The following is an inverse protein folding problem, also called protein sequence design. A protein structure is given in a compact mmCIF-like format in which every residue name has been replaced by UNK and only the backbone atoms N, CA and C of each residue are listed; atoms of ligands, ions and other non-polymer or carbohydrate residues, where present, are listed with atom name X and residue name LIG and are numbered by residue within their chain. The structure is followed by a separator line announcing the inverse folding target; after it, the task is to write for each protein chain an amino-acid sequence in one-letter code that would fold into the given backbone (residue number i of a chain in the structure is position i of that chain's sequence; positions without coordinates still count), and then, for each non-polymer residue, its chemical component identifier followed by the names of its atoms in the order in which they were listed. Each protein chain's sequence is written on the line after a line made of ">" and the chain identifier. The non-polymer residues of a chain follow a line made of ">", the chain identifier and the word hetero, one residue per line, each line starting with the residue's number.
data_IF_778167177134
#
_entry.id   IF_778167177134
#
_cell.length_a   1.000
_cell.length_b   1.000
_cell.length_c   1.000
_cell.angle_alpha   90.00
_cell.angle_beta   90.00
_cell.angle_gamma   90.00
#
_symmetry.space_group_name_H-M   'P 1'
#
loop_
_entity.id
_entity.type
_entity.pdbx_description
1 polymer ?
#
# COMPACT_ATOMS: atom_id res chain seq x y z
N UNK A 1 -36.33 -19.21 86.67
CA UNK A 1 -35.31 -18.50 85.54
C UNK A 1 -35.41 -18.97 84.07
N UNK A 2 -36.06 -18.00 83.29
CA UNK A 2 -37.09 -18.58 81.97
C UNK A 2 -35.42 -17.98 80.83
N UNK A 3 -34.98 -19.14 79.97
CA UNK A 3 -34.21 -19.07 79.67
C UNK A 3 -34.37 -18.57 78.19
N UNK A 4 -34.57 -17.50 77.84
CA UNK A 4 -34.56 -17.06 76.21
C UNK A 4 -34.50 -17.20 75.13
N UNK A 5 -34.32 -17.85 74.33
CA UNK A 5 -33.87 -17.91 73.46
C UNK A 5 -33.63 -17.06 72.43
N UNK A 6 -32.19 -16.76 72.14
CA UNK A 6 -32.05 -15.54 70.80
C UNK A 6 -31.69 -16.47 69.75
N UNK A 7 -33.28 -16.20 68.49
CA UNK A 7 -32.73 -16.63 66.85
C UNK A 7 -31.88 -15.78 66.97
N UNK A 8 -30.32 -16.32 66.20
CA UNK A 8 -29.58 -15.99 64.75
C UNK A 8 -30.10 -15.76 63.57
N UNK A 9 -30.79 -14.37 63.30
CA UNK A 9 -30.44 -14.48 61.64
C UNK A 9 -29.22 -14.37 60.74
N UNK A 10 -28.97 -15.56 60.07
CA UNK A 10 -27.79 -15.05 59.49
C UNK A 10 -28.56 -14.66 58.00
N UNK A 11 -28.22 -13.33 57.64
CA UNK A 11 -28.51 -12.71 56.33
C UNK A 11 -27.06 -12.98 55.55
N UNK A 12 -27.17 -13.72 54.46
CA UNK A 12 -26.95 -13.85 53.28
C UNK A 12 -26.58 -12.60 52.44
N UNK A 13 -25.51 -12.04 52.11
CA UNK A 13 -25.15 -11.28 51.11
C UNK A 13 -24.76 -12.20 49.78
N UNK A 14 -25.80 -12.36 49.14
CA UNK A 14 -25.12 -12.44 47.58
C UNK A 14 -24.58 -11.30 46.51
N UNK A 15 -23.24 -11.75 46.98
CA UNK A 15 -22.51 -10.85 46.21
C UNK A 15 -22.23 -11.22 44.81
N UNK A 16 -23.55 -10.39 43.81
CA UNK A 16 -23.69 -10.05 42.12
C UNK A 16 -22.14 -10.03 41.85
N UNK A 17 -21.18 -10.69 41.47
CA UNK A 17 -20.31 -10.45 40.16
C UNK A 17 -20.62 -9.93 39.31
N UNK A 18 -20.86 -8.42 38.93
CA UNK A 18 -20.69 -7.66 37.62
C UNK A 18 -19.49 -8.34 37.51
N UNK A 19 -19.30 -8.86 36.12
CA UNK A 19 -18.24 -8.40 35.17
C UNK A 19 -17.85 -7.33 34.36
N UNK A 20 -17.47 -6.29 35.05
CA UNK A 20 -16.54 -5.19 34.45
C UNK A 20 -15.98 -5.93 33.46
N UNK A 21 -16.60 -5.58 32.39
CA UNK A 21 -15.65 -5.34 30.99
C UNK A 21 -15.22 -4.21 30.40
N UNK A 22 -13.60 -3.85 31.23
CA UNK A 22 -12.82 -2.96 30.87
C UNK A 22 -12.34 -3.12 29.25
N UNK A 23 -12.76 -2.20 28.46
CA UNK A 23 -12.45 -2.08 27.21
C UNK A 23 -10.53 -1.23 27.69
N UNK A 24 -9.74 -2.33 27.23
CA UNK A 24 -8.41 -1.76 27.25
C UNK A 24 -8.17 -0.85 26.44
N UNK A 25 -7.39 0.66 26.80
CA UNK A 25 -7.24 1.91 26.15
C UNK A 25 -5.68 1.73 26.07
N UNK A 26 -4.72 0.86 26.23
CA UNK A 26 -3.77 0.88 25.64
C UNK A 26 -3.79 -0.77 24.65
N UNK A 27 -3.37 -0.29 23.39
CA UNK A 27 -3.54 -1.87 22.27
C UNK A 27 -2.55 -1.89 22.22
N UNK A 28 -1.89 -3.28 21.95
CA UNK A 28 -0.25 -3.91 21.56
C UNK A 28 0.03 -3.04 19.95
N UNK A 29 0.54 -2.37 20.25
CA UNK A 29 1.21 -1.41 18.88
C UNK A 29 2.08 -2.27 18.42
N UNK A 30 2.22 -2.20 17.02
CA UNK A 30 3.78 -3.57 15.78
C UNK A 30 3.22 -4.78 15.75
N UNK A 31 3.98 -5.56 15.59
CA UNK A 31 3.56 -7.16 15.32
C UNK A 31 2.77 -7.74 16.75
N UNK A 32 1.96 -7.80 16.80
CA UNK A 32 0.95 -8.70 18.26
C UNK A 32 1.79 -9.85 17.95
N UNK A 33 1.68 -10.57 17.01
CA UNK A 33 2.24 -12.32 17.14
C UNK A 33 3.42 -12.05 15.94
N UNK A 34 4.46 -13.10 16.30
CA UNK A 34 5.34 -13.37 15.59
C UNK A 34 5.98 -14.60 15.90
N UNK A 35 6.30 -15.72 14.88
CA UNK A 35 6.66 -17.09 14.90
C UNK A 35 7.32 -17.29 14.04
N UNK A 36 8.56 -17.00 14.29
CA UNK A 36 10.17 -17.09 13.17
C UNK A 36 10.48 -18.75 12.53
N UNK A 37 9.18 -19.57 13.21
CA UNK A 37 9.65 -20.85 12.72
C UNK A 37 8.66 -21.03 11.69
N UNK A 38 7.51 -20.08 11.72
CA UNK A 38 6.59 -20.37 10.77
C UNK A 38 6.66 -19.31 9.75
N UNK A 39 7.19 -17.97 10.16
CA UNK A 39 7.36 -16.26 9.44
C UNK A 39 8.72 -16.33 8.42
N UNK A 40 9.03 -16.08 7.42
CA UNK A 40 10.11 -15.78 7.24
C UNK A 40 10.88 -14.20 7.88
N UNK A 41 11.86 -14.59 8.33
CA UNK A 41 12.72 -13.23 9.09
C UNK A 41 13.01 -12.38 7.95
N UNK A 42 12.34 -11.31 7.48
CA UNK A 42 12.85 -9.99 6.87
C UNK A 42 11.93 -9.04 6.93
N UNK A 43 12.17 -7.92 6.15
CA UNK A 43 11.23 -6.42 6.02
C UNK A 43 10.57 -6.63 5.57
N UNK A 44 9.46 -5.86 6.33
CA UNK A 44 8.02 -4.78 5.34
C UNK A 44 8.12 -3.62 4.90
N UNK A 45 8.03 -3.32 3.38
CA UNK A 45 7.84 -2.25 2.74
C UNK A 45 6.79 -1.76 2.61
N UNK A 46 5.88 -0.88 3.20
CA UNK A 46 4.51 -0.45 2.80
C UNK A 46 4.34 0.95 2.67
N UNK A 47 3.81 1.53 1.97
CA UNK A 47 3.43 2.99 2.02
C UNK A 47 2.19 2.87 2.87
N UNK A 48 2.44 4.18 4.09
CA UNK A 48 1.08 4.30 4.93
C UNK A 48 -0.04 5.44 4.60
N UNK A 49 -1.27 5.02 4.46
CA UNK A 49 -2.27 6.33 4.51
C UNK A 49 -2.01 7.66 4.45
N UNK A 50 -0.96 8.10 5.48
CA UNK A 50 -0.07 9.01 5.42
C UNK A 50 0.37 9.51 4.62
N UNK A 51 0.96 8.84 3.11
CA UNK A 51 1.62 9.51 2.68
C UNK A 51 3.08 9.37 2.62
N UNK A 52 3.78 7.98 3.70
CA UNK A 52 5.08 8.30 3.52
C UNK A 52 5.12 6.54 3.08
N UNK A 53 6.55 6.47 3.45
CA UNK A 53 6.78 4.66 3.12
C UNK A 53 7.67 4.37 3.96
N UNK A 54 7.49 3.27 4.55
CA UNK A 54 7.71 2.70 5.88
C UNK A 54 8.95 1.44 5.30
N UNK A 55 9.68 0.69 5.75
CA UNK A 55 10.56 -0.45 6.47
C UNK A 55 10.32 -0.68 7.73
N UNK A 56 9.93 -1.92 8.10
CA UNK A 56 9.61 -2.24 9.15
C UNK A 56 10.44 -3.41 9.42
N UNK A 57 11.00 -3.98 11.03
CA UNK A 57 11.39 -5.68 11.08
C UNK A 57 10.06 -6.02 10.99
N UNK A 58 10.50 -7.50 11.57
CA UNK A 58 8.81 -8.64 11.58
C UNK A 58 8.63 -8.24 13.30
N UNK A 59 9.36 -7.46 13.74
CA UNK A 59 8.77 -6.95 15.22
C UNK A 59 7.78 -5.61 15.05
N UNK A 60 7.85 -5.09 14.23
CA UNK A 60 7.03 -4.11 13.83
C UNK A 60 7.67 -2.65 13.87
N UNK A 61 9.01 -2.65 14.41
CA UNK A 61 10.00 -1.31 14.41
C UNK A 61 10.30 -1.24 13.51
N UNK A 62 10.15 0.16 13.29
CA UNK A 62 10.38 1.20 11.81
C UNK A 62 12.04 1.55 11.84
N UNK A 63 12.50 0.57 10.93
CA UNK A 63 13.99 0.20 10.44
C UNK A 63 14.12 1.73 9.57
N UNK A 64 13.46 2.00 8.72
CA UNK A 64 13.99 2.97 8.07
C UNK A 64 12.11 3.98 7.77
N UNK A 65 12.11 5.22 7.16
CA UNK A 65 10.82 6.02 6.85
C UNK A 65 11.72 7.07 5.39
N UNK A 66 11.06 6.88 4.00
CA UNK A 66 10.59 8.09 3.35
C UNK A 66 9.91 9.18 3.35
N UNK A 67 9.78 10.43 3.30
CA UNK A 67 9.09 11.16 3.64
C UNK A 67 7.84 11.64 1.88
N UNK A 68 8.04 10.05 1.61
CA UNK A 68 7.08 10.03 0.22
C UNK A 68 6.37 8.67 0.32
N UNK A 69 4.87 9.09 -0.61
CA UNK A 69 3.79 7.83 -0.40
C UNK A 69 5.01 6.95 -1.61
N UNK A 70 3.82 5.96 -1.88
CA UNK A 70 3.70 5.30 -2.65
C UNK A 70 2.82 4.45 -3.11
N UNK A 71 1.85 3.96 -4.31
CA UNK A 71 1.05 3.29 -4.31
C UNK A 71 0.73 2.18 -5.70
N UNK A 72 1.70 0.83 -5.51
CA UNK A 72 2.83 0.84 -4.11
C UNK A 72 3.84 1.73 -4.30
N UNK A 73 4.54 1.34 -3.17
CA UNK A 73 6.09 1.88 -2.83
C UNK A 73 6.86 0.02 -3.52
N UNK A 74 7.59 0.19 -4.28
CA UNK A 74 8.46 -1.07 -4.88
C UNK A 74 9.94 -0.82 -4.11
N UNK A 75 10.56 -2.17 -4.20
CA UNK A 75 11.73 -1.96 -3.58
C UNK A 75 12.89 -2.49 -5.14
N UNK A 76 13.41 -1.81 -5.49
CA UNK A 76 14.76 -2.02 -6.45
C UNK A 76 15.25 -3.35 -5.62
N UNK A 77 15.19 -4.51 -6.95
CA UNK A 77 15.95 -5.75 -6.69
C UNK A 77 17.86 -5.35 -6.64
N UNK A 78 18.53 -5.09 -5.52
CA UNK A 78 19.62 -4.70 -5.61
C UNK A 78 20.26 -5.72 -6.84
N UNK A 79 20.37 -6.87 -7.24
CA UNK A 79 20.60 -7.88 -8.41
C UNK A 79 20.67 -7.28 -9.82
N UNK A 80 19.85 -6.09 -10.21
CA UNK A 80 19.09 -5.87 -11.39
C UNK A 80 19.74 -4.24 -11.17
N UNK A 81 20.31 -3.57 -9.92
CA UNK A 81 20.97 -1.84 -10.47
C UNK A 81 22.09 -1.99 -9.92
N UNK A 82 22.96 -2.78 -9.34
CA UNK A 82 24.62 -2.94 -9.28
C UNK A 82 24.44 -3.11 -8.26
N UNK A 83 23.61 -3.66 -7.02
CA UNK A 83 24.10 -3.60 -5.79
C UNK A 83 23.72 -2.85 -4.82
N UNK A 84 22.52 -1.57 -5.36
CA UNK A 84 22.28 -0.49 -4.44
C UNK A 84 21.06 -0.88 -3.53
N UNK A 85 21.37 -1.11 -2.44
CA UNK A 85 20.57 -1.29 -1.44
C UNK A 85 19.78 -0.06 -1.14
N UNK A 86 18.02 -0.38 -0.80
CA UNK A 86 17.52 0.63 -0.31
C UNK A 86 16.70 2.15 -1.28
N UNK A 87 17.07 1.30 -2.42
CA UNK A 87 16.36 2.30 -3.60
C UNK A 87 14.61 1.52 -3.85
N UNK A 88 14.50 3.12 -4.13
CA UNK A 88 12.57 2.24 -4.03
C UNK A 88 12.19 3.22 -4.70
N UNK A 89 10.97 2.42 -5.53
CA UNK A 89 10.28 3.19 -6.43
C UNK A 89 8.97 4.18 -5.76
N UNK A 90 8.59 5.56 -5.69
CA UNK A 90 7.79 5.98 -5.07
C UNK A 90 7.19 7.51 -5.98
N UNK A 91 6.04 7.91 -5.43
CA UNK A 91 5.11 9.41 -5.95
C UNK A 91 6.50 10.05 -5.35
N UNK A 92 6.86 11.11 -6.61
CA UNK A 92 7.69 12.18 -6.29
C UNK A 92 6.82 13.18 -6.05
N UNK A 93 5.69 13.44 -6.63
CA UNK A 93 4.47 14.75 -6.32
C UNK A 93 3.05 13.83 -6.58
N UNK A 94 2.30 14.35 -5.85
CA UNK A 94 0.92 14.22 -5.62
C UNK A 94 -0.37 15.29 -5.83
N UNK A 95 -1.37 15.84 -6.63
CA UNK A 95 -2.17 16.29 -6.19
C UNK A 95 -2.73 16.62 -4.66
N UNK A 96 -3.29 17.55 -4.33
CA UNK A 96 -3.77 17.41 -3.17
C UNK A 96 -4.98 16.59 -3.19
N UNK A 97 -5.58 15.26 -1.98
CA UNK A 97 -6.10 14.36 -1.57
C UNK A 97 -6.33 13.64 -0.73
N UNK A 98 -7.42 12.64 -0.79
CA UNK A 98 -7.66 11.88 0.66
C UNK A 98 -5.73 10.78 0.24
N UNK A 99 -5.75 10.59 1.55
CA UNK A 99 -4.81 10.08 1.75
C UNK A 99 -3.29 10.21 1.05
N UNK A 100 -3.20 12.03 0.96
CA UNK A 100 -2.09 12.68 0.09
C UNK A 100 -1.85 12.53 -1.54
N UNK A 101 -2.95 12.04 -1.82
CA UNK A 101 -3.07 12.17 -3.33
C UNK A 101 -2.99 10.93 -3.84
N UNK A 102 -2.44 10.16 -3.54
CA UNK A 102 -1.67 9.12 -4.10
C UNK A 102 -2.62 8.32 -5.26
N UNK A 103 -3.78 8.24 -5.24
CA UNK A 103 -4.71 7.90 -6.69
C UNK A 103 -4.54 9.30 -7.73
N UNK A 104 -3.24 10.40 -7.65
CA UNK A 104 -3.55 11.11 -8.57
C UNK A 104 -2.55 11.91 -8.77
N UNK A 105 -1.28 10.70 -9.11
CA UNK A 105 0.29 11.31 -8.58
C UNK A 105 0.43 12.50 -10.43
N UNK A 106 1.18 13.04 -9.74
CA UNK A 106 2.11 14.01 -11.20
C UNK A 106 3.07 12.84 -11.14
N UNK A 107 3.78 12.93 -10.67
CA UNK A 107 5.09 12.53 -10.99
C UNK A 107 5.72 11.51 -10.04
N UNK A 108 5.81 10.08 -10.82
CA UNK A 108 6.52 8.92 -9.91
C UNK A 108 7.80 9.10 -10.36
N UNK A 109 8.74 8.13 -9.33
CA UNK A 109 10.34 8.09 -9.13
C UNK A 109 11.38 7.36 -8.55
N UNK A 110 12.06 7.37 -8.80
CA UNK A 110 13.22 6.73 -7.75
C UNK A 110 14.29 7.05 -6.66
N UNK A 111 13.84 6.78 -5.82
CA UNK A 111 14.60 7.13 -4.23
C UNK A 111 15.67 6.63 -3.92
N UNK A 112 17.20 7.22 -3.25
CA UNK A 112 18.14 6.23 -2.52
C UNK A 112 17.54 6.08 -1.27
N UNK A 113 18.63 5.55 -0.43
CA UNK A 113 18.36 5.15 0.91
C UNK A 113 17.95 6.62 2.40
N UNK A 114 19.37 7.54 1.58
CA UNK A 114 19.19 8.74 2.01
C UNK A 114 17.55 9.52 1.81
N UNK A 115 16.56 8.90 1.04
CA UNK A 115 15.80 9.59 0.57
C UNK A 115 16.28 10.71 -0.76
N UNK A 116 16.54 11.15 -1.53
CA UNK A 116 17.57 11.71 -2.69
C UNK A 116 16.80 11.28 -3.96
N UNK A 117 15.99 12.67 -4.79
CA UNK A 117 15.72 11.57 -6.03
C UNK A 117 16.80 11.23 -6.85
N UNK A 118 16.90 10.03 -7.61
CA UNK A 118 17.93 9.84 -8.49
C UNK A 118 17.29 9.70 -9.78
N UNK A 119 15.91 9.19 -10.04
CA UNK A 119 15.21 9.52 -11.12
C UNK A 119 13.30 9.94 -11.11
N UNK A 120 12.66 10.24 -12.48
CA UNK A 120 11.92 11.23 -11.94
C UNK A 120 10.82 10.59 -13.80
N UNK A 121 9.56 10.20 -13.44
CA UNK A 121 8.69 10.18 -14.69
C UNK A 121 7.47 10.91 -14.46
N UNK A 122 7.04 11.81 -15.45
CA UNK A 122 5.90 12.07 -15.28
C UNK A 122 4.91 12.34 -16.23
N UNK A 123 5.36 11.34 -17.53
CA UNK A 123 4.81 10.74 -18.75
C UNK A 123 4.23 12.29 -19.64
N UNK A 124 3.12 11.79 -20.44
CA UNK A 124 2.92 12.69 -21.66
C UNK A 124 1.31 13.39 -21.10
N UNK A 125 1.13 12.64 -20.05
CA UNK A 125 -1.22 13.05 -19.85
C UNK A 125 -0.89 14.38 -18.95
N UNK A 126 -1.33 15.14 -19.42
CA UNK A 126 -1.72 16.35 -19.18
C UNK A 126 -1.96 16.40 -17.09
N UNK A 127 -2.96 15.45 -16.82
CA UNK A 127 -2.84 15.15 -15.76
C UNK A 127 -1.58 14.05 -15.07
N UNK A 128 -0.64 13.96 -15.45
CA UNK A 128 0.38 13.68 -14.93
C UNK A 128 1.05 12.15 -15.07
N UNK A 129 1.61 11.46 -14.22
CA UNK A 129 1.84 9.74 -14.52
C UNK A 129 0.73 9.02 -14.37
N UNK A 130 -0.04 9.27 -13.53
CA UNK A 130 -1.48 8.42 -13.80
C UNK A 130 -0.86 6.77 -12.85
N UNK A 131 0.11 6.44 -12.29
CA UNK A 131 0.77 5.05 -12.07
C UNK A 131 -0.97 4.84 -10.91
N UNK A 132 -1.30 3.41 -11.07
CA UNK A 132 -2.45 3.23 -10.48
C UNK A 132 -2.02 1.62 -9.69
N UNK A 133 -1.66 0.67 -9.70
CA UNK A 133 -1.46 -0.64 -9.52
C UNK A 133 -0.03 -1.07 -9.31
N UNK A 134 1.15 -0.95 -9.83
CA UNK A 134 1.91 -2.05 -10.08
C UNK A 134 3.33 -1.04 -11.11
N UNK A 135 4.28 -1.43 -10.57
CA UNK A 135 5.54 -1.01 -11.28
C UNK A 135 6.80 -1.95 -10.91
N UNK A 136 7.70 -2.04 -11.72
CA UNK A 136 8.62 -2.47 -11.34
C UNK A 136 10.13 -2.19 -12.48
N UNK A 137 11.32 -2.06 -11.87
CA UNK A 137 12.28 -1.92 -12.66
C UNK A 137 12.88 -3.16 -13.34
N UNK A 138 13.34 -2.98 -14.67
CA UNK A 138 13.71 -4.48 -14.90
C UNK A 138 15.32 -4.18 -15.13
N UNK A 139 16.02 -5.89 -15.49
CA UNK A 139 17.24 -5.62 -15.76
C UNK A 139 18.19 -4.53 -16.74
N UNK A 140 17.64 -4.50 -17.75
CA UNK A 140 17.89 -3.34 -18.18
C UNK A 140 17.63 -1.74 -18.52
N UNK A 141 17.51 -1.70 -16.83
CA UNK A 141 17.49 -0.57 -16.09
C UNK A 141 15.98 0.43 -16.76
N UNK A 142 15.06 -0.36 -18.10
CA UNK A 142 13.85 0.13 -18.03
C UNK A 142 13.00 0.25 -16.57
N UNK A 143 11.77 0.90 -16.66
CA UNK A 143 10.79 0.23 -15.76
C UNK A 143 9.65 0.75 -16.76
N UNK A 144 8.99 -0.61 -15.94
CA UNK A 144 7.59 -0.91 -15.96
C UNK A 144 6.82 -0.32 -15.70
N UNK A 145 5.49 0.34 -15.63
CA UNK A 145 4.31 0.51 -15.17
C UNK A 145 3.06 1.03 -15.13
N UNK A 146 2.26 0.80 -14.76
CA UNK A 146 0.66 0.62 -14.54
C UNK A 146 0.18 2.09 -14.45
N UNK A 147 -0.49 2.18 -15.56
CA UNK A 147 -0.71 3.52 -15.42
C UNK A 147 -2.42 3.71 -16.34
N UNK A 148 -3.15 4.43 -15.47
CA UNK A 148 -4.71 4.66 -16.01
C UNK A 148 -4.43 6.27 -17.25
N UNK A 149 -5.57 5.97 -18.60
CA UNK A 149 -5.49 6.58 -19.13
C UNK A 149 -7.04 7.23 -19.50
N UNK A 150 -7.34 8.22 -19.69
CA UNK A 150 -8.85 8.83 -19.64
C UNK A 150 -9.03 8.21 -21.80
N UNK A 151 -9.41 7.51 -21.80
CA UNK A 151 -10.37 7.29 -23.36
C UNK A 151 -11.88 6.42 -23.33
N UNK A 152 -11.88 6.47 -24.91
CA UNK A 152 -13.37 5.60 -25.30
C UNK A 152 -12.45 4.28 -25.84
N UNK A 153 -13.05 2.91 -24.79
CA UNK A 153 -12.65 2.08 -25.30
C UNK A 153 -13.75 1.10 -25.94
N UNK A 154 -14.14 1.24 -27.96
CA UNK A 154 -15.31 1.03 -28.50
C UNK A 154 -15.94 -0.71 -27.87
N UNK A 155 -15.34 -1.51 -27.55
CA UNK A 155 -16.31 -2.50 -26.89
C UNK A 155 -16.66 -2.69 -25.92
N UNK A 156 -16.82 -1.01 -24.96
CA UNK A 156 -16.94 -1.15 -23.50
C UNK A 156 -18.35 0.04 -23.90
N UNK A 157 -18.18 0.48 -25.11
CA UNK A 157 -19.45 1.89 -25.25
C UNK A 157 -18.82 2.99 -25.90
N UNK A 158 -19.59 4.22 -25.75
CA UNK A 158 -18.92 5.04 -26.75
C UNK A 158 -18.34 6.73 -25.54
N UNK A 159 -18.61 6.41 -24.28
CA UNK A 159 -17.89 6.78 -22.86
C UNK A 159 -16.63 6.78 -22.45
N UNK A 160 -15.97 7.82 -22.34
CA UNK A 160 -14.80 8.08 -21.90
C UNK A 160 -14.79 7.27 -20.49
N UNK A 161 -13.34 6.32 -20.68
CA UNK A 161 -13.24 5.73 -19.10
C UNK A 161 -11.83 5.71 -18.84
N UNK A 162 -11.85 5.17 -17.72
CA UNK A 162 -10.46 5.19 -17.11
C UNK A 162 -9.66 3.94 -17.47
N UNK A 163 -8.79 3.49 -18.37
CA UNK A 163 -8.64 2.72 -18.98
C UNK A 163 -7.27 2.57 -18.58
N UNK A 164 -6.76 1.27 -18.18
CA UNK A 164 -5.52 0.66 -17.62
C UNK A 164 -4.64 0.12 -19.05
N UNK A 165 -3.50 0.95 -19.09
CA UNK A 165 -2.11 0.71 -19.72
C UNK A 165 -0.87 0.09 -18.84
N UNK A 166 -0.18 -0.44 -19.77
CA UNK A 166 1.30 -0.51 -19.44
C UNK A 166 2.33 -0.22 -19.75
N UNK A 167 3.07 0.48 -19.53
CA UNK A 167 3.65 1.48 -20.71
C UNK A 167 5.86 0.99 -19.71
N UNK A 168 6.40 0.95 -21.07
CA UNK A 168 7.74 1.04 -20.57
C UNK A 168 8.54 2.22 -20.70
N UNK A 169 8.81 2.45 -19.37
CA UNK A 169 9.93 3.52 -19.67
C UNK A 169 11.38 3.63 -20.04
N UNK A 170 12.24 4.22 -20.77
CA UNK A 170 13.64 4.05 -20.27
C UNK A 170 14.19 4.46 -19.18
N UNK A 171 15.82 4.89 -19.24
CA UNK A 171 15.79 5.61 -17.95
C UNK A 171 16.06 7.34 -18.45
N UNK A 172 16.30 7.59 -19.63
CA UNK A 172 15.83 9.18 -19.50
C UNK A 172 14.34 9.18 -19.73
N UNK A 173 13.64 9.10 -19.27
CA UNK A 173 12.17 8.89 -19.59
C UNK A 173 11.54 9.05 -20.72
N UNK A 174 12.01 7.95 -21.62
CA UNK A 174 11.46 8.05 -22.64
C UNK A 174 10.60 6.85 -22.66
N UNK A 175 9.30 6.95 -23.25
CA UNK A 175 8.58 5.91 -23.09
C UNK A 175 8.65 5.03 -24.49
N UNK A 176 8.79 3.33 -24.51
CA UNK A 176 9.32 2.96 -25.55
C UNK A 176 8.32 1.83 -25.98
N UNK A 177 7.54 1.50 -25.40
CA UNK A 177 6.11 0.91 -25.75
C UNK A 177 5.24 0.66 -24.74
N UNK A 178 4.20 -0.14 -24.94
CA UNK A 178 2.75 0.39 -24.10
C UNK A 178 2.03 -0.91 -24.77
N UNK A 179 1.17 -1.61 -23.94
CA UNK A 179 -0.12 -2.17 -23.98
C UNK A 179 -1.47 -1.72 -23.42
N UNK A 180 -2.46 -2.33 -23.68
CA UNK A 180 -3.28 -1.15 -23.17
C UNK A 180 -4.36 -2.12 -22.57
N UNK A 181 -5.48 -2.91 -21.89
CA UNK A 181 -6.23 -3.15 -21.42
C UNK A 181 -7.50 -3.57 -22.51
N UNK A 182 -8.28 -2.27 -22.80
CA UNK A 182 -9.05 -1.76 -23.35
C UNK A 182 -8.68 -2.21 -24.82
N UNK A 183 -7.57 -2.19 -25.61
CA UNK A 183 -7.19 -2.89 -26.84
C UNK A 183 -7.28 -4.41 -27.16
N UNK A 184 -7.47 -5.50 -25.29
CA UNK A 184 -7.09 -6.56 -25.69
C UNK A 184 -8.61 -7.14 -24.56
N UNK A 185 -9.32 -6.63 -24.12
CA UNK A 185 -10.85 -7.37 -24.07
C UNK A 185 -10.72 -8.13 -24.58
N UNK A 186 -11.11 -9.00 -25.77
CA UNK A 186 -11.61 -9.77 -26.09
C UNK A 186 -10.64 -10.71 -25.67
N UNK A 187 -9.45 -10.91 -25.05
CA UNK A 187 -8.57 -11.87 -25.01
C UNK A 187 -8.99 -12.24 -23.67
N UNK A 188 -8.98 -11.31 -22.88
CA UNK A 188 -10.05 -12.14 -21.34
C UNK A 188 -11.35 -13.05 -21.34
N UNK A 189 -11.65 -13.43 -22.03
CA UNK A 189 -12.90 -14.52 -21.58
C UNK A 189 -13.52 -14.08 -20.62
N UNK A 190 -14.16 -12.58 -20.84
CA UNK A 190 -15.47 -11.71 -20.27
C UNK A 190 -16.78 -12.39 -20.77
N UNK A 191 -17.81 -12.74 -20.31
CA UNK A 191 -19.04 -12.98 -20.67
C UNK A 191 -19.76 -11.47 -21.54
N UNK A 192 -20.65 -11.78 -22.44
CA UNK A 192 -21.53 -10.59 -22.60
C UNK A 192 -22.42 -9.81 -21.25
N UNK A 193 -22.24 -10.24 -20.12
CA UNK A 193 -23.05 -9.76 -18.56
C UNK A 193 -21.31 -9.15 -18.42
N UNK A 194 -20.59 -9.56 -18.50
CA UNK A 194 -19.36 -9.03 -17.99
C UNK A 194 -18.72 -7.91 -18.18
N UNK A 195 -19.24 -7.30 -19.43
CA UNK A 195 -19.10 -6.08 -20.31
C UNK A 195 -19.77 -5.12 -20.02
#
# INVERSE_FOLDING_TARGET
>A
MNKTIKNIICIFFAIGFSSILANPTIYPTGTTIYDPEKAWNGYVLYASPIGKTHLIDMAGNEVHRWELAGFPSELIDPSINGGKKGHLLVQTKNKAGMWGGIFSNIEIGEVDWDGNIVWRWRGDDPDGAQQSHDWARLPNGNTLAVIKEKRIVPDLGDKIIADEAIVEITPNGEEIWRWRAGDHINEFGLSDEGL
#
